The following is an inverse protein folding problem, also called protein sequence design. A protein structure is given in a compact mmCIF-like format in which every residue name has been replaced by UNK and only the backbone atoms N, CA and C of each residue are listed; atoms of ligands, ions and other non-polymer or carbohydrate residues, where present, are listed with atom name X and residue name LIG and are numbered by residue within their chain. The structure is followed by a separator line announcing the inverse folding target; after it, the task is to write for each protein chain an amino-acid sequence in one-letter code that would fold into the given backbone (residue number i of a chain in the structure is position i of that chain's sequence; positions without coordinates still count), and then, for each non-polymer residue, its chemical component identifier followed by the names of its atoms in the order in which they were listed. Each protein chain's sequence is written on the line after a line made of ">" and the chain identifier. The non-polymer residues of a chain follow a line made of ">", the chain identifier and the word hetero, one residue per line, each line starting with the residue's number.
data_IF_328063339653
#
_entry.id   IF_328063339653
#
_cell.length_a   1.000
_cell.length_b   1.000
_cell.length_c   1.000
_cell.angle_alpha   90.00
_cell.angle_beta   90.00
_cell.angle_gamma   90.00
#
_symmetry.space_group_name_H-M   'P 1'
#
loop_
_entity.id
_entity.type
_entity.pdbx_description
1 polymer ?
#
# COMPACT_ATOMS: atom_id res chain seq x y z
N UNK A 1 -51.02 -15.67 -56.36
CA UNK A 1 -49.13 -15.79 -55.47
C UNK A 1 -49.38 -16.51 -54.15
N UNK A 2 -48.32 -17.32 -54.58
CA UNK A 2 -47.04 -17.19 -53.77
C UNK A 2 -46.38 -16.71 -52.45
N UNK A 3 -46.21 -17.41 -51.51
CA UNK A 3 -44.91 -18.63 -51.55
C UNK A 3 -45.03 -19.00 -49.84
N UNK A 4 -44.48 -20.17 -49.87
CA UNK A 4 -43.50 -20.68 -49.06
C UNK A 4 -43.49 -20.49 -47.25
N UNK A 5 -43.26 -21.69 -46.80
CA UNK A 5 -42.85 -21.55 -45.50
C UNK A 5 -40.95 -21.55 -45.27
N UNK A 6 -40.26 -21.14 -44.56
CA UNK A 6 -38.93 -21.79 -44.32
C UNK A 6 -38.39 -21.11 -42.65
N UNK A 7 -38.24 -22.51 -42.10
CA UNK A 7 -37.49 -22.07 -40.99
C UNK A 7 -36.63 -21.94 -41.33
N UNK A 8 -35.23 -21.33 -40.32
CA UNK A 8 -34.01 -21.09 -40.14
C UNK A 8 -33.43 -20.45 -38.87
N UNK A 9 -32.77 -20.71 -38.34
CA UNK A 9 -31.94 -20.03 -37.16
C UNK A 9 -31.80 -18.60 -37.18
N UNK A 10 -31.92 -18.02 -36.16
CA UNK A 10 -31.16 -16.71 -35.88
C UNK A 10 -31.36 -16.64 -34.28
N UNK A 11 -29.44 -16.81 -34.68
CA UNK A 11 -29.12 -16.98 -33.48
C UNK A 11 -28.42 -14.97 -33.10
N UNK A 12 -28.61 -14.33 -32.63
CA UNK A 12 -27.41 -13.42 -31.39
C UNK A 12 -27.83 -12.63 -30.17
N UNK A 13 -26.97 -12.79 -29.57
CA UNK A 13 -26.44 -11.66 -27.92
C UNK A 13 -27.93 -11.97 -27.37
N UNK A 14 -28.19 -12.97 -26.60
CA UNK A 14 -28.08 -12.49 -24.45
C UNK A 14 -26.87 -11.86 -24.50
N UNK A 15 -27.12 -10.63 -24.19
CA UNK A 15 -26.28 -9.99 -23.50
C UNK A 15 -27.02 -10.13 -22.02
N UNK A 16 -25.91 -11.16 -21.64
CA UNK A 16 -26.15 -11.14 -19.93
C UNK A 16 -25.69 -9.93 -19.42
N UNK A 17 -26.58 -9.85 -18.06
CA UNK A 17 -26.64 -8.60 -17.66
C UNK A 17 -24.87 -8.67 -16.94
N UNK A 18 -24.51 -7.40 -17.47
CA UNK A 18 -23.01 -7.48 -16.25
C UNK A 18 -23.13 -7.22 -15.28
N UNK A 19 -23.26 -8.00 -14.22
CA UNK A 19 -22.65 -7.66 -12.60
C UNK A 19 -22.00 -6.86 -12.36
N UNK A 20 -23.11 -5.95 -11.31
CA UNK A 20 -21.82 -4.81 -11.09
C UNK A 20 -20.84 -4.54 -10.69
N UNK A 21 -19.96 -4.38 -11.07
CA UNK A 21 -18.66 -4.99 -9.95
C UNK A 21 -18.92 -3.48 -9.23
N UNK A 22 -19.44 -4.28 -7.96
CA UNK A 22 -19.18 -3.33 -7.02
C UNK A 22 -17.68 -3.35 -6.23
N UNK A 23 -16.93 -2.74 -7.12
CA UNK A 23 -15.59 -2.42 -6.25
C UNK A 23 -15.78 -1.57 -5.42
N UNK A 24 -17.06 -0.69 -4.90
CA UNK A 24 -17.05 0.43 -4.12
C UNK A 24 -16.29 0.20 -2.83
N UNK A 25 -15.05 0.75 -2.34
CA UNK A 25 -14.79 1.34 -0.94
C UNK A 25 -15.79 0.93 -0.03
N UNK A 26 -15.90 0.55 0.56
CA UNK A 26 -16.66 0.18 2.02
C UNK A 26 -15.99 -0.31 3.52
N UNK A 27 -15.75 1.18 3.82
CA UNK A 27 -14.91 1.44 4.84
C UNK A 27 -15.14 0.92 6.17
N UNK A 28 -16.23 0.43 6.42
CA UNK A 28 -17.18 -0.55 7.34
C UNK A 28 -17.13 -1.63 7.51
N UNK A 29 -16.64 -2.70 6.17
CA UNK A 29 -16.38 -4.01 5.31
C UNK A 29 -15.48 -4.61 5.49
N UNK A 30 -14.55 -3.61 5.83
CA UNK A 30 -12.56 -3.80 5.46
C UNK A 30 -11.46 -2.81 6.45
N UNK A 31 -12.95 -3.05 8.12
CA UNK A 31 -12.13 -2.87 8.59
C UNK A 31 -10.44 -3.31 9.14
N UNK A 32 -9.52 -2.27 8.77
CA UNK A 32 -8.33 -3.15 8.76
C UNK A 32 -7.52 -3.05 10.32
N UNK A 33 -6.72 -4.33 10.96
CA UNK A 33 -6.02 -4.62 12.01
C UNK A 33 -4.73 -3.90 11.73
N UNK A 34 -3.96 -2.72 11.08
CA UNK A 34 -3.52 -2.32 10.56
C UNK A 34 -3.20 -1.78 11.80
N UNK A 35 -2.32 -1.48 12.75
CA UNK A 35 -2.07 -0.55 13.66
C UNK A 35 -1.84 1.03 13.08
N UNK A 36 -2.06 2.17 13.55
CA UNK A 36 -1.78 3.24 13.04
C UNK A 36 -0.19 3.40 12.84
N UNK A 37 0.67 3.88 12.03
CA UNK A 37 1.89 3.82 12.46
C UNK A 37 2.34 5.17 13.25
N UNK A 38 3.09 5.10 14.41
CA UNK A 38 3.46 5.95 15.31
C UNK A 38 5.12 6.42 14.76
N UNK A 39 5.75 6.20 13.94
CA UNK A 39 7.28 6.06 14.42
C UNK A 39 7.89 5.03 14.93
N UNK A 40 7.55 3.98 15.37
CA UNK A 40 8.08 3.44 16.77
C UNK A 40 7.96 2.10 16.22
N UNK A 41 6.95 2.02 16.07
CA UNK A 41 6.31 0.67 15.18
C UNK A 41 6.38 0.03 13.38
N UNK A 42 7.73 0.62 13.20
CA UNK A 42 7.93 0.43 11.74
C UNK A 42 7.89 -0.76 11.30
N UNK A 43 8.64 -1.72 11.34
CA UNK A 43 9.10 -3.19 11.18
C UNK A 43 7.74 -3.90 10.86
N UNK A 44 6.83 -3.68 12.35
CA UNK A 44 5.32 -4.15 12.27
C UNK A 44 4.10 -3.78 11.51
N UNK A 45 4.47 -2.24 10.94
CA UNK A 45 3.45 -1.80 10.15
C UNK A 45 3.69 -2.18 8.90
N UNK A 46 4.95 -1.76 8.44
CA UNK A 46 5.06 -2.36 7.66
C UNK A 46 4.81 -3.46 6.60
N UNK A 47 5.25 -4.51 7.91
CA UNK A 47 4.55 -6.02 7.04
C UNK A 47 3.03 -5.91 7.18
N UNK A 48 2.40 -5.11 7.93
CA UNK A 48 0.77 -5.65 7.99
C UNK A 48 0.51 -4.50 6.62
N UNK A 49 1.03 -3.46 6.76
CA UNK A 49 0.53 -2.72 5.40
C UNK A 49 0.66 -3.64 4.08
N UNK A 50 1.75 -4.04 3.87
CA UNK A 50 2.22 -4.83 2.74
C UNK A 50 1.09 -6.00 2.75
N UNK A 51 0.83 -7.34 3.84
CA UNK A 51 -0.37 -8.26 4.15
C UNK A 51 -1.58 -7.57 3.54
N UNK A 52 -1.77 -6.21 3.94
CA UNK A 52 -3.04 -5.47 3.86
C UNK A 52 -3.64 -5.57 2.25
N UNK A 53 -2.50 -5.11 1.60
CA UNK A 53 -2.25 -4.65 0.26
C UNK A 53 -2.20 -5.60 -1.17
N UNK A 54 -1.72 -6.62 -0.62
CA UNK A 54 -1.34 -7.96 -1.51
C UNK A 54 -2.90 -8.51 -2.00
N UNK A 55 -3.65 -8.85 -0.81
CA UNK A 55 -4.86 -9.45 -1.28
C UNK A 55 -5.79 -8.27 -2.65
N UNK A 56 -5.18 -6.95 -2.45
CA UNK A 56 -6.35 -6.04 -3.63
C UNK A 56 -5.32 -5.80 -4.17
N UNK A 57 -4.01 -6.36 -4.88
CA UNK A 57 -3.36 -6.07 -5.84
C UNK A 57 -2.60 -4.78 -5.69
N UNK A 58 -2.82 -4.09 -4.58
CA UNK A 58 -2.12 -2.78 -4.59
C UNK A 58 -0.99 -2.50 -4.23
N UNK A 59 -0.43 -4.01 -3.54
CA UNK A 59 1.10 -3.72 -3.50
C UNK A 59 2.21 -3.55 -4.21
N UNK A 60 1.84 -3.24 -5.46
CA UNK A 60 2.73 -2.81 -6.82
C UNK A 60 2.73 -1.57 -6.73
N UNK A 61 2.19 -0.73 -6.41
CA UNK A 61 2.07 0.83 -6.67
C UNK A 61 2.69 1.55 -4.93
N UNK A 62 3.29 0.65 -4.21
CA UNK A 62 4.37 0.78 -3.43
C UNK A 62 5.97 0.33 -3.96
N UNK A 63 6.22 -0.30 -4.96
CA UNK A 63 7.08 -1.16 -5.36
C UNK A 63 7.68 0.00 -6.45
N UNK A 64 6.88 0.13 -7.47
CA UNK A 64 7.04 0.43 -8.95
C UNK A 64 6.43 1.80 -8.58
N UNK A 65 7.44 2.75 -9.66
CA UNK A 65 6.87 3.88 -9.76
C UNK A 65 5.60 3.83 -11.23
N UNK A 66 4.84 5.15 -10.69
CA UNK A 66 3.24 5.15 -11.37
C UNK A 66 4.16 5.24 -13.20
N UNK A 67 3.30 4.66 -14.03
CA UNK A 67 3.46 5.23 -15.58
C UNK A 67 3.67 6.53 -15.45
N UNK A 68 4.65 7.19 -16.62
CA UNK A 68 4.44 8.47 -17.36
C UNK A 68 3.25 9.22 -17.63
N UNK A 69 2.70 7.82 -17.99
CA UNK A 69 0.99 8.20 -18.49
C UNK A 69 0.22 7.28 -18.22
N UNK A 70 -0.29 7.37 -16.68
CA UNK A 70 -1.19 6.26 -16.34
C UNK A 70 -2.29 5.57 -16.86
N UNK A 71 -2.78 4.59 -16.96
CA UNK A 71 -4.84 4.83 -17.39
C UNK A 71 -5.43 5.26 -16.32
N UNK A 72 -6.75 5.02 -16.35
CA UNK A 72 -7.51 5.19 -14.89
C UNK A 72 -7.43 4.51 -13.54
N UNK A 73 -7.30 3.25 -14.32
CA UNK A 73 -7.51 1.98 -13.50
C UNK A 73 -5.97 2.16 -12.51
N UNK A 74 -4.38 2.26 -13.39
CA UNK A 74 -4.01 2.50 -12.57
C UNK A 74 -3.87 3.65 -11.64
N UNK A 75 -4.17 4.87 -12.06
CA UNK A 75 -4.37 6.28 -11.40
C UNK A 75 -5.75 5.47 -10.21
N UNK A 76 -6.43 5.26 -10.03
CA UNK A 76 -7.43 4.55 -9.36
C UNK A 76 -6.60 4.13 -8.46
N UNK A 77 -5.97 3.05 -9.06
CA UNK A 77 -5.00 1.75 -8.10
C UNK A 77 -3.85 3.02 -7.01
N UNK A 78 -3.31 3.72 -7.57
CA UNK A 78 -2.72 4.90 -6.66
C UNK A 78 -3.30 5.16 -5.57
N UNK A 79 -3.77 6.31 -6.05
CA UNK A 79 -4.93 6.96 -5.18
C UNK A 79 -5.39 6.29 -4.16
N UNK A 80 -6.32 4.91 -3.84
CA UNK A 80 -6.86 3.69 -2.66
C UNK A 80 -5.38 3.64 -2.13
N UNK A 81 -4.34 3.58 -2.78
CA UNK A 81 -3.24 3.05 -2.22
C UNK A 81 -2.56 4.16 -1.31
N UNK A 82 -3.04 5.51 -1.79
CA UNK A 82 -2.53 6.60 -1.01
C UNK A 82 -3.47 6.88 0.38
N UNK A 83 -4.87 6.69 0.15
CA UNK A 83 -5.92 6.80 1.17
C UNK A 83 -5.48 5.55 1.94
N UNK A 84 -5.01 4.45 2.00
CA UNK A 84 -4.97 3.32 2.89
C UNK A 84 -3.58 4.44 3.57
N UNK A 85 -2.45 4.09 2.84
CA UNK A 85 -1.59 5.03 3.91
C UNK A 85 -1.29 5.92 4.57
N UNK A 86 -2.69 6.76 4.15
CA UNK A 86 -2.87 8.32 4.63
C UNK A 86 -3.77 7.76 6.11
N UNK A 87 -4.86 6.91 5.68
CA UNK A 87 -5.68 6.12 7.21
C UNK A 87 -4.90 5.32 8.17
N UNK A 88 -3.33 4.93 8.18
CA UNK A 88 -2.67 3.81 8.27
C UNK A 88 -1.74 4.63 8.78
N UNK A 89 -1.38 6.03 9.10
CA UNK A 89 -0.36 6.71 9.48
C UNK A 89 -1.13 7.90 10.71
N UNK A 90 -0.36 7.99 11.28
CA UNK A 90 -0.60 9.18 12.71
C UNK A 90 -0.59 10.54 11.75
N UNK A 91 -1.29 11.35 12.56
CA UNK A 91 -1.55 12.97 11.65
C UNK A 91 -0.29 13.73 11.64
N UNK A 92 0.67 13.44 12.97
CA UNK A 92 2.28 14.03 12.95
C UNK A 92 3.17 13.65 11.83
N UNK A 93 3.21 12.49 11.22
CA UNK A 93 3.67 11.60 10.49
C UNK A 93 3.41 11.76 9.00
N UNK A 94 2.08 12.18 8.98
CA UNK A 94 1.38 12.26 7.49
C UNK A 94 2.15 14.01 7.52
N UNK A 95 1.67 15.15 8.42
CA UNK A 95 2.00 15.81 7.78
C UNK A 95 3.63 16.45 7.56
N UNK A 96 4.04 15.36 8.23
CA UNK A 96 5.80 15.50 7.76
C UNK A 96 6.28 15.16 6.98
N UNK A 97 5.57 13.63 6.21
CA UNK A 97 5.94 12.97 4.89
C UNK A 97 5.67 13.36 3.74
N UNK A 98 4.21 13.51 4.14
CA UNK A 98 2.83 13.85 2.74
C UNK A 98 3.01 15.65 2.29
N UNK A 99 4.03 15.58 1.48
CA UNK A 99 3.62 17.26 0.77
C UNK A 99 2.69 16.71 -0.56
N UNK A 100 2.40 18.33 -1.33
CA UNK A 100 1.96 18.41 -2.38
C UNK A 100 2.50 17.46 -3.62
N UNK A 101 4.03 17.20 -3.86
CA UNK A 101 4.32 16.74 -5.30
C UNK A 101 4.17 15.22 -4.69
N UNK A 102 4.33 14.49 -3.27
CA UNK A 102 3.99 13.39 -2.92
C UNK A 102 2.84 12.71 -3.22
N UNK A 103 1.31 13.65 -2.44
CA UNK A 103 0.47 13.01 -2.49
C UNK A 103 -0.36 12.10 -2.98
N UNK A 104 0.06 12.23 -4.06
CA UNK A 104 -0.74 11.14 -5.48
C UNK A 104 -0.07 10.09 -5.74
N UNK A 105 1.31 10.07 -5.22
CA UNK A 105 2.58 9.11 -5.32
C UNK A 105 2.57 8.57 -4.50
N UNK A 106 1.81 7.28 -4.17
CA UNK A 106 2.21 6.01 -3.24
C UNK A 106 3.95 5.07 -2.95
N UNK A 107 4.41 5.00 -4.29
CA UNK A 107 5.68 4.90 -4.09
C UNK A 107 6.41 6.13 -3.35
N UNK A 108 6.35 7.22 -3.77
CA UNK A 108 7.12 8.16 -3.26
C UNK A 108 7.16 8.31 -1.39
N UNK A 109 5.19 8.53 -0.95
CA UNK A 109 5.49 8.15 -0.23
C UNK A 109 5.93 7.24 1.29
N UNK A 110 5.81 6.17 -0.05
CA UNK A 110 6.25 4.64 1.09
C UNK A 110 7.98 4.83 0.88
N UNK A 111 8.47 5.23 -0.27
CA UNK A 111 10.16 5.27 -0.31
C UNK A 111 10.49 6.47 1.15
N UNK A 112 9.70 7.76 1.22
CA UNK A 112 9.99 8.48 2.03
C UNK A 112 9.75 8.03 3.36
N UNK A 113 8.53 7.56 3.83
CA UNK A 113 8.79 6.85 5.31
C UNK A 113 9.58 5.79 5.20
N UNK A 114 10.21 4.58 4.32
CA UNK A 114 11.13 3.54 4.39
C UNK A 114 12.38 4.34 4.72
N UNK A 115 12.87 5.20 3.81
CA UNK A 115 13.89 6.45 4.31
C UNK A 115 13.92 7.19 5.70
N UNK A 116 13.53 7.20 6.21
CA UNK A 116 13.27 8.06 7.50
C UNK A 116 13.32 7.24 8.34
N UNK A 117 12.54 6.35 8.32
CA UNK A 117 12.36 5.21 9.35
C UNK A 117 13.24 3.82 9.31
N UNK A 118 13.69 3.32 8.46
CA UNK A 118 14.89 2.42 8.53
C UNK A 118 15.58 2.86 8.74
N UNK A 119 16.14 4.32 8.59
CA UNK A 119 17.77 4.67 9.19
C UNK A 119 17.41 5.03 10.68
N UNK A 120 16.45 5.36 10.97
CA UNK A 120 16.07 5.28 12.70
C UNK A 120 16.38 4.04 12.83
N UNK A 121 15.87 3.00 12.52
CA UNK A 121 16.02 1.33 12.91
C UNK A 121 17.81 1.20 12.93
N UNK A 122 18.59 1.50 12.05
CA UNK A 122 19.86 1.04 11.78
C UNK A 122 20.63 1.71 12.75
N UNK A 123 20.55 3.04 13.07
CA UNK A 123 20.60 3.88 14.37
C UNK A 123 20.40 3.09 15.63
N UNK A 124 19.32 2.70 15.70
CA UNK A 124 18.75 2.05 17.33
C UNK A 124 20.21 0.99 17.15
N UNK A 125 19.86 0.33 16.04
CA UNK A 125 20.78 -1.44 15.63
C UNK A 125 22.19 -1.08 16.40
N UNK A 126 22.94 -0.04 15.38
CA UNK A 126 24.19 0.50 15.82
C UNK A 126 24.41 1.02 17.69
N UNK A 127 23.09 1.52 18.04
CA UNK A 127 23.53 2.37 19.49
C UNK A 127 23.60 1.38 20.53
N UNK A 128 22.89 0.14 20.36
CA UNK A 128 22.70 -1.36 20.79
C UNK A 128 23.58 -1.91 20.85
N UNK A 129 24.98 -2.05 19.90
CA UNK A 129 25.54 -2.65 19.70
C UNK A 129 26.85 -1.92 20.23
N UNK A 130 27.03 -0.63 19.93
CA UNK A 130 27.88 0.05 20.79
C UNK A 130 27.69 -0.12 22.35
N UNK A 131 26.72 0.07 22.83
CA UNK A 131 26.77 -0.30 24.44
C UNK A 131 26.72 -1.41 24.88
N UNK A 132 26.89 -2.53 24.12
CA UNK A 132 27.18 -3.88 24.17
C UNK A 132 28.86 -3.99 24.17
N UNK A 133 29.14 -3.50 23.11
CA UNK A 133 30.72 -3.63 22.97
C UNK A 133 31.55 -2.80 24.59
N UNK A 134 30.74 -1.53 25.06
CA UNK A 134 31.17 -0.36 26.04
C UNK A 134 30.83 -1.35 27.01
N UNK A 135 30.00 -2.36 27.62
CA UNK A 135 29.69 -3.17 28.70
C UNK A 135 30.94 -4.46 28.78
N UNK A 136 31.43 -5.10 27.51
CA UNK A 136 32.00 -6.29 27.20
C UNK A 136 33.53 -5.14 27.47
N UNK A 137 33.60 -4.15 27.01
CA UNK A 137 34.97 -3.46 27.66
C UNK A 137 34.89 -3.29 28.92
N UNK A 138 34.39 -2.64 29.68
CA UNK A 138 34.38 -2.02 31.42
C UNK A 138 34.29 -3.62 31.96
N UNK A 139 34.74 -4.39 31.11
CA UNK A 139 34.42 -6.08 32.05
C UNK A 139 35.82 -7.08 31.94
N UNK A 140 36.44 -5.86 31.44
CA UNK A 140 38.20 -6.76 31.35
C UNK A 140 39.16 -5.85 31.45
N UNK A 141 39.14 -4.68 32.23
CA UNK A 141 39.88 -3.56 32.58
C UNK A 141 40.48 -3.56 33.99
N UNK A 142 40.42 -4.51 34.72
CA UNK A 142 41.19 -4.89 35.83
C UNK A 142 41.60 -6.16 36.06
N UNK A 143 42.51 -7.09 35.43
CA UNK A 143 43.48 -8.30 36.27
C UNK A 143 45.05 -7.71 35.85
#
# INVERSE_FOLDING_TARGET
>A
MANTRNQGPSSTSNKTPSAPKNNAYSPDKDHVNVPKFDGTNFPLWERKIKMHLCPRRLETYLEELLSKEPDEDELQGALRTCSILSEAILNAIFTSVINNPNEQDPHAIWTDIKTIYALDLLLLVFQVWNKWLDIQYNKDLNT
#
